data_IF_671475703167
#
_entry.id   IF_671475703167
#
_cell.length_a   1.000
_cell.length_b   1.000
_cell.length_c   1.000
_cell.angle_alpha   90.00
_cell.angle_beta   90.00
_cell.angle_gamma   90.00
#
_symmetry.space_group_name_H-M   'P 1'
#
loop_
_entity.id
_entity.type
_entity.pdbx_description
1 polymer ?
#
# COMPACT_ATOMS: atom_id res chain seq x y z
N UNK A 1 4.87 -18.79 2.39
CA UNK A 1 5.36 -18.12 1.69
C UNK A 1 5.48 -18.42 0.03
N UNK A 2 5.94 -19.45 0.10
CA UNK A 2 6.01 -20.47 -1.47
C UNK A 2 4.77 -20.80 -1.70
N UNK A 3 3.79 -21.38 -0.79
CA UNK A 3 2.66 -21.77 -1.23
C UNK A 3 1.78 -20.72 -1.86
N UNK A 4 1.66 -19.80 -1.16
CA UNK A 4 1.03 -18.30 -2.07
C UNK A 4 1.74 -17.41 -3.09
N UNK A 5 3.63 -18.14 -3.28
CA UNK A 5 3.96 -17.46 -4.58
C UNK A 5 3.52 -18.82 -5.75
N UNK A 6 3.36 -19.68 -5.33
CA UNK A 6 3.11 -21.11 -6.44
C UNK A 6 1.31 -21.09 -6.76
N UNK A 7 0.59 -20.19 -5.68
CA UNK A 7 -0.71 -20.01 -5.95
C UNK A 7 -0.65 -18.51 -7.24
N UNK A 8 -0.03 -17.67 -7.38
CA UNK A 8 0.24 -16.02 -7.54
C UNK A 8 0.88 -16.22 -9.19
N UNK A 9 1.55 -17.35 -9.20
CA UNK A 9 2.24 -17.52 -10.58
C UNK A 9 1.57 -17.80 -11.69
N UNK A 10 1.56 -17.18 -12.95
CA UNK A 10 0.50 -17.18 -14.08
C UNK A 10 -0.90 -16.86 -13.57
N UNK A 11 -1.37 -16.63 -12.55
CA UNK A 11 -2.77 -16.75 -11.90
C UNK A 11 -3.53 -15.62 -12.66
N UNK A 12 -2.52 -14.39 -13.37
CA UNK A 12 -3.01 -13.10 -13.75
C UNK A 12 -3.48 -12.19 -12.39
N UNK A 13 -3.30 -11.95 -11.52
CA UNK A 13 -3.33 -11.63 -10.52
C UNK A 13 -2.12 -10.36 -10.23
N UNK A 14 -2.30 -8.94 -10.17
CA UNK A 14 -1.76 -8.04 -10.35
C UNK A 14 -1.50 -6.69 -8.73
N UNK A 15 -2.42 -7.63 -8.28
CA UNK A 15 -2.66 -6.52 -6.91
C UNK A 15 -2.95 -7.41 -6.20
N UNK A 16 -2.34 -7.26 -4.57
CA UNK A 16 -2.82 -8.24 -4.10
C UNK A 16 -2.87 -7.19 -2.29
N UNK A 17 -3.87 -6.92 -1.83
CA UNK A 17 -4.13 -6.22 -0.98
C UNK A 17 -4.50 -6.62 0.55
N UNK A 18 -3.96 -6.57 1.52
CA UNK A 18 -3.85 -7.09 2.56
C UNK A 18 -3.66 -6.33 3.74
N UNK A 19 -3.88 -6.63 4.75
CA UNK A 19 -3.67 -5.94 6.40
C UNK A 19 -2.78 -6.83 7.27
N UNK A 20 -3.59 -6.53 8.54
CA UNK A 20 -2.58 -7.25 9.75
C UNK A 20 -1.65 -6.54 10.22
N UNK A 21 -0.78 -6.39 9.71
CA UNK A 21 0.12 -5.40 10.19
C UNK A 21 -0.12 -3.68 10.22
N UNK A 22 -0.04 -3.25 11.30
CA UNK A 22 -0.12 -1.92 11.11
C UNK A 22 0.84 -0.79 10.89
N UNK A 23 1.30 -1.26 9.52
CA UNK A 23 2.03 -0.72 8.45
C UNK A 23 1.54 -0.57 7.04
N UNK A 24 1.86 0.41 6.19
CA UNK A 24 1.60 0.94 4.99
C UNK A 24 2.92 0.59 3.98
N UNK A 25 2.68 0.24 3.19
CA UNK A 25 3.81 -0.64 2.17
C UNK A 25 3.42 -0.55 0.55
N UNK A 26 4.41 -1.18 -0.26
CA UNK A 26 4.07 -0.80 -1.91
C UNK A 26 5.40 -1.53 -2.25
N UNK A 27 5.02 -3.08 -2.36
CA UNK A 27 6.15 -4.14 -2.92
C UNK A 27 5.78 -4.37 -4.60
N UNK A 28 6.63 -5.21 -5.22
CA UNK A 28 6.44 -5.66 -6.58
C UNK A 28 7.45 -6.62 -6.50
N UNK A 29 6.55 -7.87 -7.48
CA UNK A 29 7.84 -9.10 -7.75
C UNK A 29 7.22 -8.64 -8.53
N UNK A 30 8.84 -8.67 -9.72
CA UNK A 30 9.04 -8.92 -11.27
C UNK A 30 8.58 -10.54 -11.70
N UNK A 31 8.86 -11.60 -10.96
CA UNK A 31 9.10 -12.96 -11.76
C UNK A 31 7.32 -13.36 -11.81
N UNK A 32 6.37 -12.68 -10.49
CA UNK A 32 5.21 -13.27 -10.37
C UNK A 32 4.21 -11.73 -11.61
N UNK A 33 4.16 -10.65 -11.47
CA UNK A 33 4.05 -9.42 -12.31
C UNK A 33 2.78 -8.96 -11.54
N UNK A 34 3.15 -9.56 -9.82
CA UNK A 34 2.20 -8.96 -8.82
C UNK A 34 2.90 -7.69 -7.58
N UNK A 35 1.70 -6.98 -7.55
CA UNK A 35 2.23 -6.15 -6.63
C UNK A 35 1.46 -6.37 -5.18
N UNK A 36 2.26 -5.93 -4.03
CA UNK A 36 1.74 -6.17 -2.76
C UNK A 36 1.40 -5.03 -2.03
N UNK A 37 0.73 -4.56 -1.53
CA UNK A 37 0.27 -3.53 -0.70
C UNK A 37 -0.46 -3.72 0.60
N UNK A 38 0.47 -3.48 1.69
CA UNK A 38 0.37 -3.38 3.11
C UNK A 38 -0.61 -2.10 3.61
N UNK A 39 -1.86 -2.19 3.61
CA UNK A 39 -2.79 -1.36 3.85
C UNK A 39 -3.39 -1.78 5.59
N UNK A 40 -2.29 -1.72 6.54
CA UNK A 40 -2.94 -1.93 8.06
C UNK A 40 -3.22 -0.92 8.80
N UNK A 41 -2.27 0.09 8.67
CA UNK A 41 -2.51 1.04 9.50
C UNK A 41 -3.91 2.20 9.47
N UNK A 42 -4.76 1.39 9.63
CA UNK A 42 -6.15 2.45 9.80
C UNK A 42 -6.63 3.14 10.76
N UNK A 43 -6.14 3.11 12.05
CA UNK A 43 -6.35 3.94 12.94
C UNK A 43 -7.11 2.82 13.59
N UNK A 44 -7.20 1.50 13.72
CA UNK A 44 -8.26 0.62 14.86
C UNK A 44 -6.82 0.64 16.42
N UNK A 45 -6.31 0.40 15.96
CA UNK A 45 -4.69 -0.11 17.04
C UNK A 45 -3.56 0.81 16.79
N UNK A 46 -2.83 1.29 17.53
CA UNK A 46 -1.63 1.59 17.31
C UNK A 46 -0.69 1.32 16.10
N UNK A 47 -0.36 2.32 15.70
CA UNK A 47 -0.03 2.14 14.26
C UNK A 47 1.99 1.54 14.41
N UNK A 48 2.49 0.67 13.61
CA UNK A 48 4.14 0.33 13.56
C UNK A 48 4.65 0.83 12.66
N UNK A 49 5.72 0.02 12.33
CA UNK A 49 6.62 0.20 11.19
C UNK A 49 5.92 -0.70 10.28
N UNK A 50 6.01 -0.94 8.79
CA UNK A 50 5.71 -1.86 8.34
C UNK A 50 6.46 -2.93 7.70
N UNK A 51 5.81 -4.23 7.56
CA UNK A 51 6.57 -5.66 7.19
C UNK A 51 7.61 -5.21 6.72
N UNK A 52 8.66 -5.65 7.23
CA UNK A 52 10.00 -6.04 6.42
C UNK A 52 10.05 -7.25 5.52
N UNK A 53 10.28 -7.33 4.27
CA UNK A 53 10.65 -8.79 3.51
C UNK A 53 11.46 -9.38 3.87
N UNK A 54 11.01 -11.29 4.81
CA UNK A 54 11.20 -11.80 4.76
C UNK A 54 12.25 -12.55 3.89
N UNK A 55 12.88 -13.10 4.48
CA UNK A 55 14.50 -13.76 3.60
C UNK A 55 14.08 -14.19 2.56
N UNK A 56 12.82 -15.22 2.44
CA UNK A 56 12.63 -15.58 0.93
C UNK A 56 11.50 -14.83 0.27
N UNK A 57 11.02 -14.00 0.62
CA UNK A 57 10.46 -12.78 -0.44
C UNK A 57 11.28 -12.06 -1.25
N UNK A 58 12.69 -11.42 -0.17
CA UNK A 58 13.29 -10.35 -0.13
C UNK A 58 14.13 -10.78 -2.23
N UNK A 59 14.21 -12.44 -2.91
CA UNK A 59 14.81 -13.07 -3.78
C UNK A 59 14.09 -12.65 -4.31
N UNK A 60 12.61 -12.07 -4.57
CA UNK A 60 12.01 -12.32 -5.84
C UNK A 60 10.75 -10.63 -5.46
N UNK A 61 10.93 -10.11 -4.87
CA UNK A 61 9.88 -9.01 -4.40
C UNK A 61 11.36 -7.72 -3.99
N UNK A 62 10.93 -6.60 -5.00
CA UNK A 62 11.26 -5.25 -4.24
C UNK A 62 10.43 -4.47 -3.37
N UNK A 63 10.79 -3.60 -2.72
CA UNK A 63 9.79 -2.70 -2.43
C UNK A 63 9.96 -1.21 -2.99
N UNK A 64 8.70 -0.74 -3.20
CA UNK A 64 8.73 0.50 -3.98
C UNK A 64 8.43 1.32 -3.13
N UNK A 65 7.50 1.69 -2.21
CA UNK A 65 7.74 2.52 -1.46
C UNK A 65 6.79 1.66 0.22
N UNK A 66 7.40 2.89 1.35
CA UNK A 66 7.24 2.41 2.50
C UNK A 66 7.21 3.55 3.22
N UNK A 67 5.83 3.76 4.10
CA UNK A 67 5.48 4.94 4.79
C UNK A 67 6.35 4.50 6.56
N UNK A 68 6.28 6.26 6.59
CA UNK A 68 7.84 5.95 8.13
C UNK A 68 6.70 5.59 9.04
N UNK A 69 5.18 5.55 8.73
CA UNK A 69 4.61 4.98 10.40
C UNK A 69 4.56 6.69 11.02
N UNK A 70 4.36 7.62 10.81
CA UNK A 70 4.34 8.65 11.87
C UNK A 70 2.64 9.00 11.65
N UNK A 71 1.70 9.12 10.68
CA UNK A 71 0.48 9.19 10.19
C UNK A 71 -0.29 7.51 10.07
N UNK A 72 -1.53 7.70 10.01
CA UNK A 72 -2.53 6.44 9.68
C UNK A 72 -3.31 6.94 8.49
N UNK A 73 -3.88 6.20 7.43
CA UNK A 73 -4.11 6.13 6.64
C UNK A 73 -5.10 4.94 5.67
N UNK A 74 -4.71 5.41 4.33
CA UNK A 74 -5.92 3.96 3.41
C UNK A 74 -5.17 4.32 2.40
N UNK A 75 -5.40 3.25 1.61
CA UNK A 75 -4.82 3.45 0.16
C UNK A 75 -6.48 3.47 -0.62
N UNK A 76 -7.00 4.17 -1.72
CA UNK A 76 -7.69 4.01 -2.60
C UNK A 76 -7.54 3.31 -4.03
N UNK A 77 -8.34 2.98 -4.43
CA UNK A 77 -7.88 1.81 -5.87
C UNK A 77 -9.03 2.30 -7.16
N UNK A 78 -8.07 3.21 -8.21
CA UNK A 78 -9.34 3.39 -9.51
C UNK A 78 -8.85 2.25 -10.23
N UNK A 79 -9.40 1.77 -11.07
CA UNK A 79 -9.16 0.82 -12.31
C UNK A 79 -9.72 1.23 -13.51
N UNK A 80 -9.35 0.90 -14.53
CA UNK A 80 -9.41 0.90 -16.08
C UNK A 80 -9.55 -0.22 -16.67
N UNK A 81 -9.74 -0.71 -18.08
CA UNK A 81 -8.75 -1.94 -18.86
C UNK A 81 -7.37 -1.64 -18.41
N UNK A 82 -6.59 -1.07 -18.17
CA UNK A 82 -5.22 -0.61 -18.66
C UNK A 82 -4.89 -0.91 -17.14
N UNK A 83 -5.16 -0.11 -16.56
CA UNK A 83 -4.29 -0.15 -15.09
C UNK A 83 -5.02 0.35 -13.94
N UNK A 84 -4.35 -0.31 -13.00
CA UNK A 84 -5.01 0.16 -11.57
C UNK A 84 -3.97 0.91 -11.01
N UNK A 85 -4.88 2.52 -10.52
CA UNK A 85 -4.57 3.44 -9.94
C UNK A 85 -4.47 3.21 -8.48
N UNK A 86 -3.30 3.21 -7.73
CA UNK A 86 -3.17 2.64 -6.24
C UNK A 86 -2.93 4.26 -5.84
N UNK A 87 -3.75 4.71 -4.54
CA UNK A 87 -3.17 5.82 -4.24
C UNK A 87 -3.24 5.49 -2.32
N UNK A 88 -2.11 6.11 -2.11
CA UNK A 88 -2.27 6.05 -0.56
C UNK A 88 -2.50 7.69 -0.03
N UNK A 89 -3.21 7.86 1.18
CA UNK A 89 -4.02 8.96 1.58
C UNK A 89 -3.65 8.73 3.21
N UNK A 90 -3.55 10.20 3.76
CA UNK A 90 -3.34 10.07 5.31
C UNK A 90 -3.80 11.70 5.88
N UNK A 91 -3.87 12.01 7.19
CA UNK A 91 -4.77 13.49 6.87
C UNK A 91 -3.29 14.53 6.49
N UNK A 92 -3.75 15.41 6.68
CA UNK A 92 -2.93 16.60 6.01
C UNK A 92 -2.56 17.31 7.29
N UNK A 93 -2.11 18.43 7.27
CA UNK A 93 -1.42 19.33 8.16
C UNK A 93 -2.55 19.94 9.22
N UNK A 94 -3.79 20.24 8.62
CA UNK A 94 -4.81 20.94 8.92
C UNK A 94 -5.60 20.39 10.36
N UNK A 95 -5.16 18.92 10.22
CA UNK A 95 -5.64 17.75 10.88
C UNK A 95 -5.07 17.78 12.19
N UNK A 96 -5.92 17.56 13.32
CA UNK A 96 -5.42 17.78 14.97
C UNK A 96 -6.91 16.48 15.84
N UNK A 97 -5.71 15.20 15.72
CA UNK A 97 -6.46 14.08 16.75
C UNK A 97 -6.54 14.70 18.03
N UNK A 98 -7.71 15.25 18.52
CA UNK A 98 -8.13 15.07 20.11
C UNK A 98 -8.57 13.53 20.56
N UNK A 99 -8.73 13.68 22.42
CA UNK A 99 -9.30 12.56 23.00
C UNK A 99 -10.56 12.06 22.48
N UNK A 100 -11.27 13.29 21.71
CA UNK A 100 -12.75 12.57 21.33
C UNK A 100 -12.84 13.43 20.62
N UNK A 101 -14.08 12.66 19.51
CA UNK A 101 -14.73 13.90 18.86
C UNK A 101 -14.76 15.16 18.53
N UNK A 102 -15.18 15.96 19.31
CA UNK A 102 -15.20 17.15 19.84
C UNK A 102 -13.92 18.08 19.68
N UNK A 103 -12.89 17.27 20.65
CA UNK A 103 -11.65 17.62 20.74
C UNK A 103 -10.94 17.43 18.98
N UNK A 104 -11.67 16.87 18.74
CA UNK A 104 -10.75 16.71 17.16
C UNK A 104 -10.79 17.67 16.23
N UNK A 105 -9.80 18.70 15.54
CA UNK A 105 -9.68 19.29 14.47
C UNK A 105 -9.97 18.54 13.08
N UNK A 106 -10.68 18.61 12.30
CA UNK A 106 -11.03 18.52 10.92
C UNK A 106 -10.27 18.94 9.95
N UNK A 107 -8.65 18.45 9.01
CA UNK A 107 -8.48 18.46 8.21
C UNK A 107 -8.72 18.30 6.83
N UNK A 108 -8.02 18.34 5.82
CA UNK A 108 -8.22 17.41 4.66
C UNK A 108 -7.36 16.42 4.48
N UNK A 109 -7.15 15.86 3.29
CA UNK A 109 -6.54 14.61 2.79
C UNK A 109 -5.31 15.03 2.16
N UNK A 110 -4.39 14.35 2.46
CA UNK A 110 -2.83 14.00 1.80
C UNK A 110 -2.62 13.11 0.92
N UNK A 111 -2.74 13.09 -0.23
CA UNK A 111 -1.60 11.92 -1.07
C UNK A 111 -0.11 11.64 -0.72
N UNK A 112 0.69 10.51 -0.40
CA UNK A 112 1.73 10.62 -0.01
C UNK A 112 2.42 9.80 -0.66
N UNK A 113 1.76 8.71 -1.72
CA UNK A 113 1.97 7.58 -2.51
C UNK A 113 0.96 7.43 -3.78
N UNK A 114 1.31 7.65 -5.10
CA UNK A 114 0.53 7.38 -6.18
C UNK A 114 1.38 6.59 -6.87
N UNK A 115 0.59 5.55 -7.71
CA UNK A 115 1.07 4.46 -8.27
C UNK A 115 0.36 4.02 -9.61
N UNK A 116 0.54 3.53 -11.07
CA UNK A 116 -0.49 3.09 -12.19
C UNK A 116 0.59 1.63 -11.96
N UNK A 117 -0.39 0.73 -11.54
CA UNK A 117 0.08 -0.94 -11.78
C UNK A 117 -0.55 -1.25 -13.01
N UNK A 118 -0.17 -1.93 -14.03
CA UNK A 118 -0.63 -2.45 -15.29
C UNK A 118 -1.18 -3.59 -15.04
N UNK A 119 -2.38 -3.77 -16.13
CA UNK A 119 -3.29 -4.83 -16.52
C UNK A 119 -2.11 -6.59 -16.81
N UNK A 120 -0.67 -5.87 -17.38
CA UNK A 120 -0.13 -6.82 -18.05
C UNK A 120 0.62 -7.61 -17.20
N UNK A 121 0.98 -6.60 -16.08
CA UNK A 121 1.43 -7.03 -14.94
C UNK A 121 3.18 -6.66 -14.75
N UNK A 122 3.50 -5.82 -15.77
CA UNK A 122 4.66 -5.04 -15.30
C UNK A 122 4.49 -3.99 -14.32
N UNK A 123 5.87 -3.60 -14.03
CA UNK A 123 5.71 -2.68 -12.63
C UNK A 123 5.11 -1.88 -12.29
N UNK A 124 4.53 -1.03 -13.66
CA UNK A 124 4.10 0.10 -13.92
C UNK A 124 5.22 1.30 -13.49
N UNK A 125 4.25 2.68 -12.94
CA UNK A 125 5.01 4.02 -12.32
C UNK A 125 4.50 4.61 -11.39
N UNK A 126 5.12 5.69 -10.93
CA UNK A 126 4.42 6.85 -10.36
C UNK A 126 3.85 7.36 -11.19
N UNK A 127 2.34 7.86 -10.31
CA UNK A 127 1.31 8.87 -11.48
C UNK A 127 2.58 10.47 -11.74
N UNK A 128 2.17 10.79 -13.00
CA UNK A 128 2.75 12.05 -13.18
C UNK A 128 1.44 13.33 -12.51
N UNK A 129 2.13 13.90 -11.90
CA UNK A 129 1.94 15.56 -11.22
C UNK A 129 1.04 16.32 -12.33
#
# INVERSE_FOLDING_TARGET
MKEWFDVLDGSGIHAWVYGHTHGEKHDYSESLGVHFVENGAGGGIQKESASGLTTYAAEYVSNLWTYTGDEYGFFSLTASEDWLKLQYHTADSSWSFGSSMTDTTVGGVKTKHCWYIPADGTEGQECTS
#
